data_IF_935195513083
#
_entry.id   IF_935195513083
#
_cell.length_a   1.000
_cell.length_b   1.000
_cell.length_c   1.000
_cell.angle_alpha   90.00
_cell.angle_beta   90.00
_cell.angle_gamma   90.00
#
_symmetry.space_group_name_H-M   'P 1'
#
loop_
_entity.id
_entity.type
_entity.pdbx_description
1 polymer ?
#
# COMPACT_ATOMS: atom_id res chain seq x y z
N UNK A 1 7.27 -29.45 37.02
CA UNK A 1 6.52 -28.73 36.69
C UNK A 1 6.26 -28.47 35.05
N UNK A 2 5.03 -29.31 34.46
CA UNK A 2 4.91 -28.75 32.87
C UNK A 2 4.28 -27.74 32.80
N UNK A 3 4.81 -26.76 32.45
CA UNK A 3 3.95 -25.40 32.01
C UNK A 3 2.90 -25.46 30.90
N UNK A 4 1.65 -25.51 31.01
CA UNK A 4 0.74 -25.70 29.52
C UNK A 4 0.57 -24.52 28.61
N UNK A 5 0.82 -24.78 27.79
CA UNK A 5 1.46 -23.32 26.46
C UNK A 5 0.00 -22.98 26.65
N UNK A 6 -0.46 -22.45 26.69
CA UNK A 6 -1.71 -21.57 25.92
C UNK A 6 -1.85 -21.17 24.82
N UNK A 7 -2.35 -21.99 23.98
CA UNK A 7 -2.62 -21.97 22.04
C UNK A 7 -3.38 -20.47 22.31
N UNK A 8 -2.75 -19.16 21.81
CA UNK A 8 -3.19 -18.14 21.37
C UNK A 8 -4.53 -18.34 20.02
N UNK A 9 -5.81 -18.44 20.90
CA UNK A 9 -6.35 -18.24 19.77
C UNK A 9 -6.85 -17.53 18.91
N UNK A 10 -6.49 -17.58 17.58
CA UNK A 10 -6.82 -16.51 16.41
C UNK A 10 -8.35 -16.59 16.32
N UNK A 11 -8.93 -15.52 17.00
CA UNK A 11 -10.32 -15.50 16.40
C UNK A 11 -10.73 -14.75 15.04
N UNK A 12 -11.43 -15.39 13.97
CA UNK A 12 -11.82 -15.13 12.83
C UNK A 12 -12.54 -14.20 12.91
N UNK A 13 -12.18 -12.93 12.48
CA UNK A 13 -12.99 -11.97 12.72
C UNK A 13 -13.81 -11.09 11.07
N UNK A 14 -14.02 -12.43 10.80
CA UNK A 14 -14.50 -12.37 9.18
C UNK A 14 -16.12 -12.10 9.30
N UNK A 15 -16.51 -10.74 9.42
CA UNK A 15 -17.90 -10.34 9.79
C UNK A 15 -17.94 -9.89 7.93
N UNK A 16 -19.16 -10.53 7.42
CA UNK A 16 -18.94 -10.00 6.22
C UNK A 16 -19.89 -8.42 5.37
N UNK A 17 -20.62 -8.13 7.14
CA UNK A 17 -20.98 -7.09 6.30
C UNK A 17 -19.67 -6.20 6.96
N UNK A 18 -18.49 -6.20 7.71
CA UNK A 18 -17.36 -5.32 7.30
C UNK A 18 -16.56 -5.41 6.67
N UNK A 19 -16.60 -6.51 6.43
CA UNK A 19 -15.98 -6.74 5.04
C UNK A 19 -16.28 -5.89 3.71
N UNK A 20 -17.52 -5.97 3.61
CA UNK A 20 -18.63 -4.77 2.34
C UNK A 20 -18.09 -3.50 3.10
N UNK A 21 -18.56 -3.10 4.15
CA UNK A 21 -18.23 -1.46 4.63
C UNK A 21 -16.71 -0.99 4.56
N UNK A 22 -15.59 -2.06 4.74
CA UNK A 22 -14.61 -1.63 4.28
C UNK A 22 -14.21 -1.40 2.90
N UNK A 23 -14.61 -2.44 1.99
CA UNK A 23 -14.59 -2.14 0.48
C UNK A 23 -15.67 -0.94 0.34
N UNK A 24 -16.01 -0.67 0.28
CA UNK A 24 -16.71 0.30 0.53
C UNK A 24 -16.13 1.69 0.56
N UNK A 25 -15.80 1.35 1.39
CA UNK A 25 -14.80 2.84 1.99
C UNK A 25 -13.96 3.14 1.26
N UNK A 26 -12.82 2.13 1.26
CA UNK A 26 -11.48 1.95 0.34
C UNK A 26 -12.35 2.33 -0.87
N UNK A 27 -13.09 1.78 -1.82
CA UNK A 27 -13.61 2.22 -3.47
C UNK A 27 -13.76 3.73 -3.20
N UNK A 28 -14.22 4.27 -2.23
CA UNK A 28 -14.90 5.38 -2.55
C UNK A 28 -13.58 6.42 -2.26
N UNK A 29 -12.55 6.06 -1.18
CA UNK A 29 -11.40 6.44 -1.28
C UNK A 29 -10.35 6.90 -2.17
N UNK A 30 -9.90 5.62 -2.89
CA UNK A 30 -9.35 5.33 -4.18
C UNK A 30 -10.24 6.29 -5.16
N UNK A 31 -11.35 6.30 -5.52
CA UNK A 31 -11.81 7.16 -6.44
C UNK A 31 -11.60 8.46 -5.96
N UNK A 32 -11.90 9.18 -5.09
CA UNK A 32 -11.54 10.40 -3.99
C UNK A 32 -9.71 10.87 -5.03
N UNK A 33 -9.18 9.92 -4.62
CA UNK A 33 -7.29 10.04 -4.32
C UNK A 33 -7.57 10.36 -6.35
N UNK A 34 -8.10 8.96 -6.95
CA UNK A 34 -7.73 9.23 -8.55
C UNK A 34 -8.46 11.03 -9.01
N UNK A 35 -9.24 11.59 -8.33
CA UNK A 35 -9.71 13.24 -8.69
C UNK A 35 -8.75 13.98 -8.40
N UNK A 36 -8.03 13.58 -7.41
CA UNK A 36 -6.84 14.15 -7.00
C UNK A 36 -5.45 14.52 -7.70
N UNK A 37 -5.65 13.20 -8.95
CA UNK A 37 -3.86 12.72 -9.51
C UNK A 37 -3.08 12.45 -8.81
N UNK A 38 -3.55 11.62 -7.08
CA UNK A 38 -2.73 11.18 -6.38
C UNK A 38 -2.20 9.63 -7.06
N UNK A 39 -0.58 9.41 -6.92
CA UNK A 39 -0.27 8.11 -7.12
C UNK A 39 -0.77 7.46 -6.26
N UNK A 40 -1.27 5.57 -6.82
CA UNK A 40 -0.65 4.57 -5.61
C UNK A 40 0.63 4.47 -5.31
N UNK A 41 0.95 4.22 -4.44
CA UNK A 41 2.60 4.15 -3.85
C UNK A 41 2.45 2.47 -3.34
N UNK A 42 3.56 1.89 -4.16
CA UNK A 42 3.59 0.52 -3.63
C UNK A 42 5.21 -0.07 -3.70
N UNK A 43 5.74 -1.20 -3.50
CA UNK A 43 6.76 -1.77 -3.77
C UNK A 43 6.72 -2.89 -4.15
N UNK A 44 7.68 -3.26 -5.05
CA UNK A 44 7.48 -4.77 -5.77
C UNK A 44 9.46 -5.27 -5.97
N UNK A 45 9.49 -6.40 -6.68
CA UNK A 45 10.57 -6.82 -6.85
C UNK A 45 11.34 -5.38 -7.61
N UNK A 46 10.43 -4.77 -8.37
CA UNK A 46 11.59 -3.71 -8.86
C UNK A 46 12.44 -2.72 -8.22
N UNK A 47 11.79 -2.73 -7.07
CA UNK A 47 11.92 -1.37 -6.07
C UNK A 47 12.99 -2.34 -5.11
N UNK A 48 14.77 -2.53 -5.86
CA UNK A 48 15.60 -2.54 -4.59
C UNK A 48 16.07 -2.34 -3.69
N UNK A 49 15.83 -0.89 -3.91
CA UNK A 49 16.82 -0.08 -2.39
C UNK A 49 15.12 0.49 -1.78
N UNK A 50 15.87 0.49 -0.71
CA UNK A 50 14.89 0.67 0.77
C UNK A 50 14.04 2.09 0.41
N UNK A 51 14.71 3.47 -0.49
CA UNK A 51 14.16 4.85 -0.64
C UNK A 51 13.18 4.19 -2.24
N UNK A 52 13.38 3.21 -3.11
CA UNK A 52 12.58 3.18 -3.73
C UNK A 52 11.03 2.74 -3.55
N UNK A 53 10.13 3.33 -4.70
CA UNK A 53 9.05 3.43 -4.68
C UNK A 53 8.08 3.38 -6.28
N UNK A 54 7.00 2.51 -6.11
CA UNK A 54 6.28 2.49 -7.83
C UNK A 54 5.16 3.62 -7.27
N UNK A 55 4.87 4.62 -8.17
CA UNK A 55 4.10 5.34 -8.30
C UNK A 55 3.05 4.56 -9.43
N UNK A 56 1.81 4.36 -8.71
CA UNK A 56 0.94 4.30 -10.28
C UNK A 56 0.01 5.11 -10.19
N UNK A 57 -0.24 6.41 -11.29
CA UNK A 57 -0.72 7.44 -11.28
C UNK A 57 -2.80 6.84 -11.86
N UNK A 58 -3.52 7.34 -11.95
CA UNK A 58 -5.14 7.27 -12.25
C UNK A 58 -4.90 7.17 -13.79
N UNK A 59 -4.37 7.86 -14.53
CA UNK A 59 -4.39 7.71 -15.98
C UNK A 59 -3.52 6.56 -16.37
N UNK A 60 -2.99 5.32 -15.85
CA UNK A 60 -2.61 4.40 -15.98
C UNK A 60 -0.85 4.25 -16.27
N UNK A 61 -0.29 5.31 -16.14
CA UNK A 61 1.39 5.39 -15.79
C UNK A 61 1.74 5.33 -14.76
N UNK A 62 2.96 4.24 -14.90
CA UNK A 62 3.64 4.14 -13.86
C UNK A 62 5.12 4.48 -13.48
N UNK A 63 5.66 4.31 -12.72
CA UNK A 63 7.04 5.39 -12.46
C UNK A 63 7.51 4.70 -11.17
N UNK A 64 8.83 3.71 -11.50
CA UNK A 64 9.70 4.12 -10.31
C UNK A 64 10.66 5.32 -10.19
N UNK A 65 10.05 5.71 -8.66
CA UNK A 65 10.93 6.95 -7.90
C UNK A 65 11.85 6.21 -7.19
N UNK A 66 13.08 7.32 -6.99
CA UNK A 66 13.67 6.97 -5.88
C UNK A 66 13.71 8.00 -5.15
N UNK A 67 13.40 8.59 -3.36
CA UNK A 67 13.09 9.27 -2.47
C UNK A 67 14.65 9.66 -1.53
N UNK A 68 14.90 10.93 -1.69
CA UNK A 68 16.44 11.27 -1.24
C UNK A 68 15.56 11.01 0.30
N UNK A 69 16.39 10.42 1.14
CA UNK A 69 16.28 10.38 2.90
C UNK A 69 16.47 12.11 3.53
N UNK A 70 17.45 12.78 2.89
CA UNK A 70 17.70 13.97 3.41
C UNK A 70 16.65 15.29 3.42
N UNK A 71 15.97 15.40 2.39
CA UNK A 71 14.74 16.22 1.98
C UNK A 71 13.79 16.00 1.67
N UNK A 72 13.37 14.47 1.48
CA UNK A 72 12.35 13.77 0.77
C UNK A 72 12.11 13.98 -0.58
N UNK A 73 13.11 14.72 -1.20
CA UNK A 73 13.04 14.56 -2.76
C UNK A 73 12.77 13.44 -3.79
N UNK A 74 11.64 13.51 -4.82
CA UNK A 74 11.46 12.65 -5.48
C UNK A 74 12.48 12.35 -6.86
N UNK A 75 13.09 11.81 -6.86
CA UNK A 75 14.08 11.13 -8.43
C UNK A 75 12.78 10.23 -8.73
N UNK A 76 12.60 10.49 -10.82
CA UNK A 76 12.13 9.52 -11.14
C UNK A 76 13.01 8.63 -11.53
N UNK A 77 13.21 7.77 -11.82
CA UNK A 77 14.26 6.70 -12.18
C UNK A 77 14.04 6.04 -13.63
N UNK A 78 12.29 5.46 -13.76
CA UNK A 78 12.14 4.57 -15.18
C UNK A 78 10.19 4.77 -14.61
N UNK A 79 10.02 4.33 -16.30
CA UNK A 79 8.82 4.79 -16.76
C UNK A 79 8.62 3.03 -17.12
N UNK A 80 7.33 2.47 -16.39
CA UNK A 80 7.24 1.32 -15.93
C UNK A 80 5.84 1.03 -17.25
#
# INVERSE_FOLDING_TARGET
MSAKKKANKIEDFSDPALEADLKATLEAELASQAKKNIPQIFRNELCVKANQFIHKYPDGKLFLIEQDQTDSSITILLQL
#
